data_IF_526990161714
#
_entry.id   IF_526990161714
#
_cell.length_a   1.000
_cell.length_b   1.000
_cell.length_c   1.000
_cell.angle_alpha   90.00
_cell.angle_beta   90.00
_cell.angle_gamma   90.00
#
_symmetry.space_group_name_H-M   'P 1'
#
loop_
_entity.id
_entity.type
_entity.pdbx_description
1 polymer ?
#
# COMPACT_ATOMS: atom_id res chain seq x y z
N UNK A 1 2.78 0.79 -11.48
CA UNK A 1 3.46 0.33 -10.08
C UNK A 1 3.38 -0.39 -9.33
N UNK A 2 4.32 -0.81 -8.21
CA UNK A 2 3.90 -1.62 -6.92
C UNK A 2 3.91 -0.71 -6.14
N UNK A 3 2.90 -0.76 -4.90
CA UNK A 3 2.70 -0.36 -3.30
C UNK A 3 3.34 -0.67 -2.47
N UNK A 4 3.34 -0.29 -1.09
CA UNK A 4 4.25 -1.02 -0.22
C UNK A 4 3.42 0.14 0.81
N UNK A 5 3.10 -0.99 2.17
CA UNK A 5 2.93 -0.32 3.48
C UNK A 5 4.34 -0.07 4.72
N UNK A 6 4.76 0.53 5.04
CA UNK A 6 5.27 0.29 6.06
C UNK A 6 5.47 1.64 7.20
N UNK A 7 5.88 1.27 8.06
CA UNK A 7 6.73 2.65 9.44
C UNK A 7 7.88 3.22 9.23
N UNK A 8 7.62 4.37 9.12
CA UNK A 8 8.47 4.73 8.78
C UNK A 8 9.01 5.56 10.13
N UNK A 9 10.72 5.45 10.94
CA UNK A 9 11.40 6.36 12.16
C UNK A 9 11.79 7.37 11.93
N UNK A 10 11.33 8.41 12.02
CA UNK A 10 12.07 9.77 11.87
C UNK A 10 12.92 10.04 12.88
N UNK A 11 14.18 10.02 11.58
CA UNK A 11 15.56 10.47 12.08
C UNK A 11 16.32 9.40 12.39
N UNK A 12 15.50 8.00 12.42
CA UNK A 12 15.78 6.62 12.91
C UNK A 12 15.23 6.79 13.84
N UNK A 13 14.77 7.39 14.79
CA UNK A 13 14.44 7.08 16.12
C UNK A 13 13.37 5.81 16.37
N UNK A 14 13.61 4.69 17.51
CA UNK A 14 12.09 3.93 17.50
C UNK A 14 11.38 4.63 18.44
N UNK A 15 11.41 5.23 18.93
CA UNK A 15 9.91 5.81 19.33
C UNK A 15 9.03 6.78 18.87
N UNK A 16 9.45 7.38 17.53
CA UNK A 16 8.76 8.14 16.57
C UNK A 16 8.71 7.26 15.21
N UNK A 17 7.67 6.62 14.96
CA UNK A 17 7.41 5.65 13.88
C UNK A 17 6.08 6.07 14.01
N UNK A 18 5.68 6.64 12.16
CA UNK A 18 4.48 7.19 11.07
C UNK A 18 4.26 5.96 10.58
N UNK A 19 3.19 5.13 10.68
CA UNK A 19 2.43 4.54 9.73
C UNK A 19 2.27 5.26 8.23
N UNK A 20 2.99 4.64 7.64
CA UNK A 20 2.56 4.95 5.74
C UNK A 20 2.07 4.01 5.12
N UNK A 21 1.31 3.99 4.21
CA UNK A 21 0.32 3.34 3.35
C UNK A 21 0.47 4.13 1.70
N UNK A 22 0.54 3.18 1.23
CA UNK A 22 0.49 3.22 -0.92
C UNK A 22 2.09 3.92 -1.37
N UNK A 23 3.18 3.50 -0.54
CA UNK A 23 4.55 4.15 -0.89
C UNK A 23 4.94 3.36 -2.00
N UNK A 24 5.55 3.83 -2.87
CA UNK A 24 6.27 3.10 -4.05
C UNK A 24 7.76 2.98 -3.41
N UNK A 25 8.47 1.75 -4.22
CA UNK A 25 9.54 1.35 -3.81
C UNK A 25 10.44 2.74 -4.35
N UNK A 26 10.18 3.70 -4.97
CA UNK A 26 11.12 5.14 -5.25
C UNK A 26 10.86 6.01 -4.20
N UNK A 27 9.72 6.30 -3.59
CA UNK A 27 9.41 6.53 -2.21
C UNK A 27 10.19 6.04 -1.18
N UNK A 28 10.52 5.07 -1.53
CA UNK A 28 10.88 4.17 0.52
C UNK A 28 12.38 4.58 -0.07
N UNK A 29 12.81 4.49 -1.52
CA UNK A 29 14.56 5.01 -1.49
C UNK A 29 14.82 6.30 -1.06
N UNK A 30 13.50 7.30 -1.21
CA UNK A 30 13.53 8.88 -0.95
C UNK A 30 14.08 8.83 0.66
N UNK A 31 12.47 8.29 1.57
CA UNK A 31 12.35 8.19 2.65
C UNK A 31 13.77 7.22 3.37
N UNK A 32 14.70 6.56 2.70
CA UNK A 32 15.51 6.46 3.44
C UNK A 32 16.64 7.11 3.03
N UNK A 33 16.61 8.13 2.19
CA UNK A 33 17.42 9.09 2.00
C UNK A 33 17.63 10.23 3.55
N UNK A 34 16.17 10.56 3.44
CA UNK A 34 15.84 11.38 4.36
C UNK A 34 15.95 11.47 5.99
N UNK A 35 15.49 10.09 6.31
CA UNK A 35 15.17 9.96 8.04
C UNK A 35 16.79 8.86 8.18
N UNK A 36 17.20 8.06 7.31
CA UNK A 36 18.30 6.78 7.74
C UNK A 36 18.21 5.61 7.09
N UNK A 37 19.23 4.67 6.37
CA UNK A 37 19.00 3.99 5.82
C UNK A 37 17.97 2.80 6.52
N UNK A 38 18.40 2.72 7.75
CA UNK A 38 17.42 1.75 8.36
C UNK A 38 15.91 2.36 8.79
N UNK A 39 15.64 3.33 8.68
CA UNK A 39 14.11 4.33 8.81
C UNK A 39 13.04 3.96 8.19
N UNK A 40 12.98 2.46 7.53
CA UNK A 40 11.98 1.84 7.11
C UNK A 40 11.96 0.67 7.50
N UNK A 41 10.59 0.24 8.12
CA UNK A 41 10.17 -1.16 8.61
C UNK A 41 9.33 -1.67 8.65
N UNK A 42 8.78 -3.11 8.88
CA UNK A 42 7.41 -3.67 8.76
C UNK A 42 6.74 -3.45 7.23
N UNK A 43 7.93 -3.13 6.12
CA UNK A 43 7.44 -3.19 4.98
C UNK A 43 6.51 -4.49 4.59
N UNK A 44 5.28 -4.29 4.58
CA UNK A 44 4.25 -5.21 3.44
C UNK A 44 3.84 -4.65 1.90
N UNK A 45 4.28 -5.84 0.98
CA UNK A 45 3.37 -5.55 -0.18
C UNK A 45 1.87 -5.06 -0.23
N UNK A 46 1.26 -4.02 -0.94
CA UNK A 46 0.25 -3.28 -1.31
C UNK A 46 -0.47 -4.05 -2.38
N UNK A 47 -0.74 -2.81 -2.90
CA UNK A 47 -1.69 -3.00 -4.57
C UNK A 47 -0.66 -2.84 -5.60
N UNK A 48 -0.75 -3.19 -6.70
CA UNK A 48 -0.43 -2.68 -8.07
C UNK A 48 -1.55 -1.33 -8.31
N UNK A 49 -0.70 -0.21 -8.61
CA UNK A 49 -1.09 1.28 -8.70
C UNK A 49 -0.57 1.13 -11.02
N UNK A 50 -1.82 2.14 -11.46
CA UNK A 50 -1.71 2.48 -12.54
C UNK A 50 -0.79 3.45 -12.24
N UNK A 51 0.23 4.08 -12.35
CA UNK A 51 1.25 4.96 -12.50
C UNK A 51 2.20 5.08 -13.33
N UNK A 52 2.86 5.66 -14.19
CA UNK A 52 3.81 6.03 -14.95
C UNK A 52 5.14 6.60 -13.85
N UNK A 53 6.50 6.69 -14.02
CA UNK A 53 7.20 6.42 -13.67
C UNK A 53 7.68 8.45 -13.76
N UNK A 54 7.36 8.57 -15.00
CA UNK A 54 7.43 10.37 -14.94
C UNK A 54 6.38 11.35 -13.93
N UNK A 55 4.91 10.26 -13.89
CA UNK A 55 4.13 10.92 -12.57
C UNK A 55 4.03 10.82 -11.33
N UNK A 56 5.32 9.50 -11.07
CA UNK A 56 5.61 9.22 -9.72
C UNK A 56 6.77 10.02 -9.21
N UNK A 57 7.85 10.69 -10.26
CA UNK A 57 8.57 11.59 -10.02
C UNK A 57 8.42 12.96 -10.16
N UNK A 58 7.41 13.47 -10.70
CA UNK A 58 6.85 14.75 -10.97
C UNK A 58 5.94 15.08 -9.08
N UNK A 59 5.48 13.77 -8.29
CA UNK A 59 5.28 13.33 -7.61
C UNK A 59 6.04 13.92 -5.97
N UNK A 60 7.11 12.91 -6.13
CA UNK A 60 8.31 12.53 -5.22
C UNK A 60 8.48 14.22 -5.45
N UNK A 61 9.09 14.75 -6.19
CA UNK A 61 9.83 16.42 -6.33
C UNK A 61 8.64 17.29 -5.66
N UNK A 62 7.26 17.18 -5.56
CA UNK A 62 6.09 18.05 -5.22
C UNK A 62 6.59 17.76 -3.61
N UNK A 63 6.33 16.59 -3.42
CA UNK A 63 6.62 16.08 -1.84
C UNK A 63 7.51 16.15 -0.90
N UNK A 64 8.93 15.30 -1.48
CA UNK A 64 9.90 15.70 -0.81
C UNK A 64 10.71 16.61 -1.55
N UNK A 65 10.83 17.24 -2.75
CA UNK A 65 12.05 18.29 -2.91
C UNK A 65 12.66 19.32 -1.89
N UNK A 66 11.64 19.58 -1.28
CA UNK A 66 12.17 20.74 -0.23
C UNK A 66 12.29 20.14 1.06
N UNK A 67 12.26 19.17 1.10
CA UNK A 67 12.79 18.55 2.39
C UNK A 67 14.40 18.02 1.83
N UNK A 68 14.52 17.28 0.57
CA UNK A 68 16.22 16.89 0.09
C UNK A 68 16.56 18.40 -0.26
N UNK A 69 16.10 19.65 -0.66
CA UNK A 69 17.24 20.61 -0.86
C UNK A 69 17.65 21.03 0.45
N UNK A 70 17.18 21.22 2.00
CA UNK A 70 17.21 21.10 3.40
C UNK A 70 18.78 20.20 3.79
N UNK A 71 18.99 19.11 2.80
CA UNK A 71 20.11 18.22 3.62
C UNK A 71 21.57 18.60 2.23
N UNK A 72 22.27 18.64 2.95
CA UNK A 72 23.82 18.65 2.64
C UNK A 72 24.19 16.98 2.16
N UNK A 73 24.55 17.45 0.81
CA UNK A 73 25.23 16.64 -0.15
C UNK A 73 24.40 15.48 -0.81
N UNK A 74 23.01 15.71 -0.83
CA UNK A 74 21.62 15.36 -1.73
C UNK A 74 21.42 16.47 -2.65
N UNK A 75 20.42 17.39 -2.16
CA UNK A 75 19.88 18.72 -2.58
C UNK A 75 18.94 18.78 -3.86
N UNK A 76 18.41 17.32 -4.24
CA UNK A 76 17.90 17.40 -5.47
C UNK A 76 17.45 15.71 -5.34
N UNK A 77 15.71 15.07 -5.70
CA UNK A 77 15.52 14.45 -6.34
C UNK A 77 16.22 13.07 -7.23
N UNK A 78 16.92 14.16 -8.27
CA UNK A 78 17.79 13.52 -9.25
C UNK A 78 19.10 12.71 -8.50
N UNK A 79 19.76 13.48 -7.27
CA UNK A 79 21.16 12.80 -7.13
C UNK A 79 19.92 11.67 -6.36
N UNK A 80 19.17 11.38 -5.59
CA UNK A 80 18.72 10.01 -4.72
C UNK A 80 18.30 9.14 -6.10
N UNK A 81 17.06 9.07 -6.98
CA UNK A 81 16.97 8.33 -8.23
C UNK A 81 17.35 7.94 -9.47
N UNK A 82 18.34 8.85 -9.30
CA UNK A 82 19.33 8.90 -11.27
C UNK A 82 18.51 10.14 -11.68
N UNK A 83 18.89 10.24 -12.89
CA UNK A 83 18.24 11.55 -13.81
C UNK A 83 17.26 11.44 -14.44
N UNK A 84 16.39 12.34 -15.00
CA UNK A 84 15.28 12.50 -15.90
C UNK A 84 15.52 11.02 -16.58
N UNK A 85 14.55 10.32 -16.96
CA UNK A 85 14.83 9.39 -17.78
C UNK A 85 15.09 7.85 -17.64
N UNK A 86 15.88 7.91 -16.30
CA UNK A 86 15.98 6.56 -15.72
C UNK A 86 15.07 6.23 -15.41
N UNK A 87 15.03 4.74 -15.10
CA UNK A 87 13.28 3.85 -14.70
C UNK A 87 13.94 4.04 -13.12
N UNK A 88 12.27 4.02 -12.75
CA UNK A 88 12.24 4.18 -10.86
C UNK A 88 12.61 2.83 -10.66
N UNK A 89 13.16 2.73 -9.79
CA UNK A 89 12.91 1.02 -8.77
C UNK A 89 10.99 0.60 -8.63
N UNK A 90 10.95 -0.12 -9.22
CA UNK A 90 9.58 -0.71 -9.29
C UNK A 90 9.36 -2.21 -7.97
N UNK A 91 10.32 -2.32 -7.57
CA UNK A 91 10.32 -3.59 -6.08
C UNK A 91 11.45 -3.11 -5.10
N UNK A 92 11.74 -3.72 -4.20
CA UNK A 92 12.45 -3.48 -2.93
C UNK A 92 12.97 -4.89 -2.92
N UNK A 93 14.05 -5.12 -2.88
CA UNK A 93 15.04 -6.55 -2.56
C UNK A 93 14.41 -7.08 -1.47
N UNK A 94 14.35 -8.17 -0.79
CA UNK A 94 14.27 -8.99 0.34
C UNK A 94 12.24 -8.94 0.66
N UNK A 95 11.55 -7.50 0.24
CA UNK A 95 10.53 -7.92 0.49
C UNK A 95 10.09 -9.01 -0.70
N UNK A 96 9.78 -8.59 -1.91
CA UNK A 96 9.15 -9.34 -2.96
C UNK A 96 9.51 -10.57 -2.93
N UNK A 97 10.62 -10.97 -2.64
CA UNK A 97 11.20 -12.10 -2.61
C UNK A 97 10.62 -13.26 -1.26
N UNK A 98 10.13 -12.64 -0.33
CA UNK A 98 9.50 -13.55 0.65
C UNK A 98 7.83 -13.62 0.44
N UNK A 99 7.51 -12.71 -0.54
CA UNK A 99 5.89 -12.55 -0.62
C UNK A 99 5.40 -14.05 -1.49
N UNK A 100 6.32 -14.64 -1.92
CA UNK A 100 5.91 -16.52 -2.79
C UNK A 100 5.94 -17.03 -1.69
N UNK A 101 5.83 -17.36 -0.44
CA UNK A 101 5.91 -18.24 0.19
C UNK A 101 4.32 -18.48 1.20
N UNK A 102 3.71 -17.96 1.14
CA UNK A 102 2.53 -17.96 1.89
C UNK A 102 1.32 -18.62 1.19
N UNK A 103 1.21 -19.95 1.66
CA UNK A 103 -0.12 -20.19 0.82
C UNK A 103 -1.60 -19.67 1.27
N UNK A 104 -1.75 -19.00 0.27
CA UNK A 104 -3.53 -18.60 0.53
C UNK A 104 -4.45 -20.00 1.31
N UNK A 105 -4.46 -19.90 2.53
CA UNK A 105 -5.95 -20.75 2.64
C UNK A 105 -7.28 -20.21 2.62
N UNK A 106 -7.35 -21.11 1.50
CA UNK A 106 -8.90 -20.46 1.00
C UNK A 106 -9.44 -20.72 2.07
N UNK A 107 -10.22 -19.86 2.65
CA UNK A 107 -11.45 -19.67 3.74
C UNK A 107 -12.52 -20.17 2.92
N UNK A 108 -12.53 -21.80 2.55
CA UNK A 108 -13.94 -22.30 1.70
C UNK A 108 -14.77 -21.88 2.43
N UNK A 109 -15.74 -20.89 1.39
CA UNK A 109 -17.62 -20.44 1.83
C UNK A 109 -18.22 -21.96 2.34
N UNK A 110 -18.76 -22.22 3.16
CA UNK A 110 -19.62 -23.41 3.61
C UNK A 110 -20.79 -22.70 3.27
N UNK A 111 -21.73 -22.63 2.01
CA UNK A 111 -23.08 -22.76 1.51
C UNK A 111 -23.70 -24.11 2.53
N UNK A 112 -25.12 -23.73 3.46
CA UNK A 112 -25.64 -24.60 4.10
C UNK A 112 -27.06 -23.43 3.39
N UNK A 113 -27.46 -24.17 2.75
CA UNK A 113 -29.38 -24.01 2.47
C UNK A 113 -29.26 -25.20 3.36
N UNK A 114 -30.97 -25.52 3.95
CA UNK A 114 -31.60 -26.63 4.40
C UNK A 114 -32.78 -26.00 3.76
N UNK A 115 -33.47 -26.84 2.48
CA UNK A 115 -35.00 -27.07 1.92
C UNK A 115 -35.68 -27.55 3.01
N UNK A 116 -36.74 -27.52 3.08
CA UNK A 116 -38.27 -28.25 3.30
C UNK A 116 -38.69 -28.33 4.77
N UNK A 117 -39.53 -27.78 5.34
CA UNK A 117 -41.32 -28.16 5.68
C UNK A 117 -42.38 -27.26 5.58
N UNK A 118 -43.13 -27.60 4.32
CA UNK A 118 -44.35 -27.15 4.45
C UNK A 118 -45.67 -28.07 5.70
N UNK A 119 -46.66 -27.95 5.79
CA UNK A 119 -47.59 -26.44 5.48
C UNK A 119 -48.27 -26.76 6.76
N UNK A 120 -48.96 -25.32 6.74
CA UNK A 120 -50.20 -24.95 7.60
C UNK A 120 -51.34 -24.17 6.66
N UNK A 121 -52.67 -24.38 5.90
CA UNK A 121 -52.76 -23.42 5.18
C UNK A 121 -54.43 -23.13 6.72
N UNK A 122 -54.54 -21.66 6.72
CA UNK A 122 -56.00 -21.47 7.63
C UNK A 122 -56.50 -20.04 6.80
N UNK A 123 -57.47 -19.87 6.19
CA UNK A 123 -57.83 -19.00 5.06
C UNK A 123 -58.30 -17.93 5.16
N UNK A 124 -58.24 -17.52 4.31
CA UNK A 124 -58.84 -15.92 3.69
C UNK A 124 -60.29 -15.51 4.07
N UNK A 125 -60.40 -14.21 4.77
CA UNK A 125 -61.85 -13.50 4.40
C UNK A 125 -61.45 -12.13 4.37
N UNK A 126 -61.81 -11.30 3.15
CA UNK A 126 -61.76 -10.55 2.54
C UNK A 126 -63.96 -10.32 2.75
N UNK A 127 -63.92 -9.31 3.36
CA UNK A 127 -65.42 -8.57 3.36
C UNK A 127 -65.22 -6.96 3.50
N UNK A 128 -64.92 -5.91 2.63
CA UNK A 128 -66.17 -4.69 2.51
C UNK A 128 -66.60 -4.02 3.06
N UNK A 129 -66.31 -2.59 2.50
CA UNK A 129 -66.85 -1.61 2.42
C UNK A 129 -68.52 -1.74 3.53
N UNK A 130 -68.66 -0.88 4.55
CA UNK A 130 -69.65 0.43 4.70
C UNK A 130 -69.30 1.65 5.67
#
# INVERSE_FOLDING_TARGET
MQTYSARVRLSGSLFNEVPKFELTAAEVTVLRRLHGPDAIVEIKPGKHVDRSDEDERERLERLYGRALAGIKGVGTLDAVLGVAGVLLPSYIPGVDASAQTAPRRSRKQADTEPTESAPEVIPVSEEEFS
#
